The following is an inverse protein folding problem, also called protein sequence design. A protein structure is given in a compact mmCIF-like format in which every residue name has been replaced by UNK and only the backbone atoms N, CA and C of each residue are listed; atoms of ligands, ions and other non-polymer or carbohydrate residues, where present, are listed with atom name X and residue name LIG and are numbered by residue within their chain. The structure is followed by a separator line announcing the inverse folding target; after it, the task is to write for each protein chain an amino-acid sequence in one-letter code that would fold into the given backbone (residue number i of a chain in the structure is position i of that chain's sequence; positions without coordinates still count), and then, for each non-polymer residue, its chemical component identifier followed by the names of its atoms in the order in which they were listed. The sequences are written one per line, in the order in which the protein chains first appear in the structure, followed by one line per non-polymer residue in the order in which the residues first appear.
data_IF_862357885690
#
_entry.id   IF_862357885690
#
_cell.length_a   1.000
_cell.length_b   1.000
_cell.length_c   1.000
_cell.angle_alpha   90.00
_cell.angle_beta   90.00
_cell.angle_gamma   90.00
#
_symmetry.space_group_name_H-M   'P 1'
#
loop_
_entity.id
_entity.type
_entity.pdbx_description
1 polymer ?
#
# COMPACT_ATOMS: atom_id res chain seq x y z
N UNK A 1 -28.64 -14.31 -0.09
CA UNK A 1 -28.65 -13.73 -1.45
C UNK A 1 -28.66 -14.04 -2.48
N UNK A 2 -29.92 -14.15 -3.82
CA UNK A 2 -29.76 -14.24 -5.09
C UNK A 2 -30.37 -12.83 -5.51
N UNK A 3 -29.09 -12.67 -6.59
CA UNK A 3 -29.38 -11.32 -7.19
C UNK A 3 -29.96 -11.87 -8.71
N UNK A 4 -31.14 -11.85 -8.19
CA UNK A 4 -32.44 -12.02 -9.55
C UNK A 4 -32.72 -11.30 -10.37
N UNK A 5 -33.29 -11.51 -11.64
CA UNK A 5 -33.35 -10.10 -12.60
C UNK A 5 -34.21 -9.13 -12.06
N UNK A 6 -35.26 -9.75 -11.29
CA UNK A 6 -36.06 -8.45 -10.52
C UNK A 6 -35.03 -7.32 -9.62
N UNK A 7 -34.50 -7.83 -8.85
CA UNK A 7 -33.58 -7.26 -7.77
C UNK A 7 -32.64 -6.21 -8.48
N UNK A 8 -32.10 -6.85 -9.64
CA UNK A 8 -30.66 -6.13 -9.96
C UNK A 8 -31.50 -4.91 -11.13
N UNK A 9 -32.83 -5.66 -12.17
CA UNK A 9 -33.27 -4.40 -12.66
C UNK A 9 -33.76 -3.14 -11.60
N UNK A 10 -34.26 -3.26 -10.74
CA UNK A 10 -34.65 -2.20 -9.51
C UNK A 10 -33.84 -1.45 -9.02
N UNK A 11 -32.17 -2.44 -8.94
CA UNK A 11 -30.88 -1.80 -8.73
C UNK A 11 -30.59 -0.72 -9.27
N UNK A 12 -30.66 -1.21 -10.85
CA UNK A 12 -30.12 -0.43 -11.83
C UNK A 12 -30.64 0.99 -11.65
N UNK A 13 -32.16 1.25 -11.38
CA UNK A 13 -32.89 2.29 -11.79
C UNK A 13 -32.64 3.28 -10.24
N UNK A 14 -32.26 2.51 -8.86
CA UNK A 14 -31.80 3.34 -8.15
C UNK A 14 -30.51 3.59 -7.52
N UNK A 15 -29.45 3.16 -8.43
CA UNK A 15 -28.11 3.19 -7.95
C UNK A 15 -27.54 3.92 -8.77
N UNK A 16 -26.30 4.45 -8.66
CA UNK A 16 -25.35 5.11 -9.82
C UNK A 16 -23.95 4.34 -9.64
N UNK A 17 -23.91 3.36 -9.04
CA UNK A 17 -22.50 2.55 -8.86
C UNK A 17 -22.98 1.32 -8.36
N UNK A 18 -22.23 0.42 -8.77
CA UNK A 18 -21.54 -1.08 -8.37
C UNK A 18 -21.68 -0.92 -6.75
N UNK A 19 -21.01 -0.24 -6.45
CA UNK A 19 -20.48 0.15 -5.08
C UNK A 19 -22.10 0.04 -4.30
N UNK A 20 -23.34 1.18 -4.96
CA UNK A 20 -24.26 1.07 -4.34
C UNK A 20 -25.03 0.00 -4.11
N UNK A 21 -25.32 -0.66 -5.26
CA UNK A 21 -25.77 -1.62 -5.56
C UNK A 21 -25.25 -2.48 -4.85
N UNK A 22 -24.41 -2.82 -4.20
CA UNK A 22 -23.95 -3.89 -3.21
C UNK A 22 -24.52 -3.50 -1.72
N UNK A 23 -24.83 -2.42 -1.52
CA UNK A 23 -25.30 -1.79 -0.66
C UNK A 23 -26.71 -1.97 -0.35
N UNK A 24 -27.37 -1.69 -1.13
CA UNK A 24 -29.03 -1.78 -1.27
C UNK A 24 -29.51 -3.32 -1.64
N UNK A 25 -28.29 -4.32 -2.35
CA UNK A 25 -28.70 -5.58 -2.00
C UNK A 25 -27.62 -5.97 -0.74
N UNK A 26 -27.66 -5.17 0.39
CA UNK A 26 -27.36 -5.85 1.82
C UNK A 26 -26.20 -6.61 2.04
N UNK A 27 -25.60 -6.45 0.94
CA UNK A 27 -23.98 -7.33 0.61
C UNK A 27 -23.05 -6.77 0.87
N UNK A 28 -22.23 -7.62 1.99
CA UNK A 28 -20.74 -7.86 1.99
C UNK A 28 -19.83 -7.29 1.48
N UNK A 29 -18.87 -6.58 0.89
CA UNK A 29 -18.39 -6.53 -0.36
C UNK A 29 -17.17 -7.26 -0.33
N UNK A 30 -17.00 -8.08 -1.10
CA UNK A 30 -15.59 -9.08 -1.22
C UNK A 30 -14.98 -9.02 -3.07
N UNK A 31 -14.05 -9.07 -3.16
CA UNK A 31 -13.20 -8.71 -4.31
C UNK A 31 -13.77 -9.08 -6.24
N UNK A 32 -14.19 -10.39 -5.43
CA UNK A 32 -14.59 -10.52 -7.20
C UNK A 32 -16.50 -10.32 -7.50
N UNK A 33 -17.10 -9.70 -6.05
CA UNK A 33 -18.66 -9.21 -6.37
C UNK A 33 -18.77 -8.87 -7.49
N UNK A 34 -18.21 -7.31 -7.44
CA UNK A 34 -17.69 -6.73 -8.32
C UNK A 34 -18.55 -6.98 -10.02
N UNK A 35 -17.44 -7.73 -10.45
CA UNK A 35 -17.35 -8.56 -11.67
C UNK A 35 -18.62 -9.70 -11.46
N UNK A 36 -18.90 -10.09 -10.84
CA UNK A 36 -20.01 -11.18 -10.75
C UNK A 36 -21.23 -10.09 -10.98
N UNK A 37 -21.33 -8.98 -10.24
CA UNK A 37 -22.75 -8.16 -10.72
C UNK A 37 -22.46 -7.94 -12.11
N UNK A 38 -21.52 -7.39 -12.46
CA UNK A 38 -21.54 -6.73 -14.04
C UNK A 38 -21.92 -7.60 -14.79
N UNK A 39 -21.67 -9.28 -15.11
CA UNK A 39 -21.79 -10.18 -15.57
C UNK A 39 -23.20 -10.50 -15.39
N UNK A 40 -23.91 -10.54 -14.16
CA UNK A 40 -24.98 -10.60 -14.01
C UNK A 40 -26.26 -9.83 -14.69
N UNK A 41 -25.91 -8.37 -14.78
CA UNK A 41 -26.34 -7.01 -15.35
C UNK A 41 -26.27 -7.56 -16.84
N UNK A 42 -25.16 -7.92 -17.45
CA UNK A 42 -25.03 -8.19 -18.87
C UNK A 42 -26.15 -9.63 -19.66
N UNK A 43 -26.05 -10.73 -18.60
CA UNK A 43 -26.79 -11.92 -18.64
C UNK A 43 -28.08 -11.85 -18.69
N UNK A 44 -28.50 -10.25 -18.07
CA UNK A 44 -30.24 -10.32 -17.86
C UNK A 44 -30.53 -9.03 -18.93
N UNK A 45 -29.56 -8.59 -19.64
CA UNK A 45 -29.87 -7.75 -20.79
C UNK A 45 -30.11 -6.44 -19.70
N UNK A 46 -29.53 -5.95 -18.54
CA UNK A 46 -30.10 -4.46 -17.66
C UNK A 46 -29.43 -3.85 -18.47
N UNK A 47 -28.88 -2.27 -19.12
CA UNK A 47 -28.22 -1.63 -19.09
C UNK A 47 -28.11 -0.60 -17.94
N UNK A 48 -26.26 -0.61 -17.62
CA UNK A 48 -25.64 -0.05 -16.63
C UNK A 48 -24.99 1.28 -17.24
N UNK A 49 -25.46 1.25 -18.41
CA UNK A 49 -24.12 2.40 -18.90
C UNK A 49 -23.70 3.50 -18.28
N UNK A 50 -24.92 4.27 -17.50
CA UNK A 50 -25.39 5.30 -16.72
C UNK A 50 -24.41 5.30 -15.00
N UNK A 51 -24.34 3.43 -14.73
CA UNK A 51 -23.21 3.47 -13.85
C UNK A 51 -21.78 4.44 -13.45
N UNK A 52 -21.98 5.53 -12.77
CA UNK A 52 -20.79 6.62 -13.15
C UNK A 52 -19.43 6.28 -12.91
N UNK A 53 -18.86 6.22 -14.31
CA UNK A 53 -18.14 6.14 -15.12
C UNK A 53 -16.66 6.93 -14.36
N UNK A 54 -17.59 8.44 -13.92
CA UNK A 54 -16.78 9.70 -13.89
C UNK A 54 -15.84 9.49 -12.34
N UNK A 55 -16.25 8.79 -11.55
CA UNK A 55 -15.48 8.07 -10.09
C UNK A 55 -14.23 7.49 -10.54
N UNK A 56 -14.02 6.95 -11.54
CA UNK A 56 -13.19 6.27 -12.08
C UNK A 56 -11.99 6.83 -13.09
N UNK A 57 -12.65 8.11 -14.02
CA UNK A 57 -12.51 8.82 -14.53
C UNK A 57 -11.76 10.61 -13.83
N UNK A 58 -11.77 10.75 -12.79
CA UNK A 58 -11.66 11.57 -11.67
C UNK A 58 -10.61 11.07 -10.81
N UNK A 59 -10.39 9.39 -10.34
CA UNK A 59 -9.77 9.37 -9.42
C UNK A 59 -7.90 8.72 -9.93
N UNK A 60 -7.60 9.00 -11.14
CA UNK A 60 -6.55 9.53 -11.15
C UNK A 60 -6.21 11.14 -12.76
N UNK A 61 -7.06 11.75 -12.36
CA UNK A 61 -7.09 12.69 -12.67
C UNK A 61 -6.44 13.93 -12.18
N UNK A 62 -5.47 14.72 -13.33
CA UNK A 62 -4.42 15.62 -13.01
C UNK A 62 -4.64 16.64 -11.54
N UNK A 63 -4.33 16.68 -10.72
CA UNK A 63 -4.19 17.74 -9.20
C UNK A 63 -3.70 19.17 -9.87
N UNK A 64 -4.00 20.26 -9.61
CA UNK A 64 -3.56 21.41 -9.44
C UNK A 64 -2.21 21.49 -9.08
N UNK A 65 -1.04 22.55 -9.42
CA UNK A 65 0.20 22.26 -8.99
C UNK A 65 -0.06 22.90 -7.58
N UNK A 66 -0.94 23.85 -7.42
CA UNK A 66 -0.75 24.32 -5.53
C UNK A 66 -1.11 23.54 -4.48
N UNK A 67 -1.98 22.25 -5.13
CA UNK A 67 -2.94 21.35 -4.63
C UNK A 67 -1.87 19.74 -3.94
N UNK A 68 -1.16 20.01 -5.12
CA UNK A 68 0.69 18.81 -5.11
C UNK A 68 1.12 19.28 -4.47
N UNK A 69 1.51 20.22 -4.09
CA UNK A 69 2.91 20.92 -3.33
C UNK A 69 2.11 20.48 -1.81
N UNK A 70 0.99 21.45 -1.44
CA UNK A 70 0.66 21.32 -0.41
C UNK A 70 0.42 19.86 -0.03
N UNK A 71 0.00 18.94 -0.34
CA UNK A 71 -0.18 17.94 -0.17
C UNK A 71 1.34 16.97 0.08
N UNK A 72 2.29 17.27 -0.82
CA UNK A 72 3.57 17.54 -0.77
C UNK A 72 4.53 17.82 0.61
N UNK A 73 4.09 18.99 0.97
CA UNK A 73 4.38 19.55 2.04
C UNK A 73 4.13 19.27 3.34
N UNK A 74 2.35 18.47 3.02
CA UNK A 74 2.20 18.34 4.14
C UNK A 74 2.27 16.57 4.75
N UNK A 75 3.20 16.21 4.12
CA UNK A 75 3.26 14.80 3.77
C UNK A 75 4.54 14.23 4.36
N UNK A 76 4.70 13.01 4.75
CA UNK A 76 6.64 12.08 5.00
C UNK A 76 6.34 11.13 3.94
N UNK A 77 5.23 10.95 2.77
CA UNK A 77 5.43 9.63 1.92
C UNK A 77 4.41 9.88 1.00
N UNK A 78 4.57 9.08 -0.48
CA UNK A 78 3.81 9.13 -1.21
C UNK A 78 2.48 9.04 -1.36
N UNK A 79 2.48 7.56 0.09
CA UNK A 79 1.09 6.95 0.56
C UNK A 79 0.02 8.58 1.05
N UNK A 80 0.67 9.03 1.87
CA UNK A 80 -0.16 9.95 2.75
C UNK A 80 -0.40 11.29 1.72
N UNK A 81 0.64 11.74 0.89
CA UNK A 81 0.35 12.70 -0.28
C UNK A 81 -0.70 12.34 -1.10
N UNK A 82 -1.13 11.08 -1.56
CA UNK A 82 -2.01 10.71 -2.28
C UNK A 82 -3.29 10.52 -1.57
N UNK A 83 -3.46 10.07 -0.25
CA UNK A 83 -4.64 10.22 0.68
C UNK A 83 -4.78 11.68 0.75
N UNK A 84 -3.85 12.35 0.83
CA UNK A 84 -4.10 14.03 0.96
C UNK A 84 -5.14 14.77 -0.27
N UNK A 85 -4.82 13.86 -1.26
CA UNK A 85 -4.99 14.70 -2.54
C UNK A 85 -6.45 13.48 -3.26
N UNK A 86 -7.49 13.13 -2.17
CA UNK A 86 -7.98 12.06 -2.11
C UNK A 86 -7.95 10.86 -3.56
N UNK A 87 -7.02 10.48 -3.87
CA UNK A 87 -6.52 10.03 -4.48
C UNK A 87 -6.22 8.29 -4.42
N UNK A 88 -6.62 7.45 -4.74
CA UNK A 88 -6.49 5.77 -4.92
C UNK A 88 -4.95 5.12 -4.11
N UNK A 89 -4.31 4.46 -3.48
CA UNK A 89 -3.40 4.41 -2.91
C UNK A 89 -2.60 3.14 -3.81
N UNK A 90 -2.55 3.32 -5.46
CA UNK A 90 -2.01 1.56 -5.86
C UNK A 90 -1.35 2.10 -6.77
N UNK A 91 -0.35 1.13 -7.12
CA UNK A 91 1.02 1.01 -8.37
C UNK A 91 0.24 2.24 -9.44
N UNK A 92 -0.93 2.29 -10.03
CA UNK A 92 -0.93 3.84 -11.02
C UNK A 92 -0.70 4.99 -10.64
N UNK A 93 -1.55 5.25 -9.55
CA UNK A 93 -1.19 6.54 -8.75
C UNK A 93 0.34 6.35 -8.40
N UNK A 94 0.79 5.70 -7.80
CA UNK A 94 2.44 5.97 -7.81
C UNK A 94 3.35 6.50 -9.02
N UNK A 95 2.85 6.06 -10.15
CA UNK A 95 3.48 5.79 -11.31
C UNK A 95 3.32 7.58 -11.79
N UNK A 96 1.58 7.92 -11.71
CA UNK A 96 1.34 9.47 -12.06
C UNK A 96 1.68 10.18 -11.48
N UNK A 97 1.55 10.31 -9.63
CA UNK A 97 2.69 10.92 -8.80
C UNK A 97 4.18 11.45 -9.56
N UNK A 98 5.08 10.64 -9.39
CA UNK A 98 6.07 10.89 -9.96
C UNK A 98 6.23 11.68 -11.49
N UNK A 99 5.45 11.54 -12.34
CA UNK A 99 4.95 12.29 -13.25
C UNK A 99 4.80 13.57 -13.44
N UNK A 100 4.04 14.16 -12.21
CA UNK A 100 3.27 15.10 -11.51
C UNK A 100 4.09 15.92 -10.93
N UNK A 101 5.04 15.24 -10.16
CA UNK A 101 5.79 16.13 -9.63
C UNK A 101 7.32 16.50 -10.45
N UNK A 102 7.42 15.56 -11.25
CA UNK A 102 8.69 15.71 -12.03
C UNK A 102 8.21 17.12 -12.86
N UNK A 103 7.27 16.99 -13.57
CA UNK A 103 6.41 17.95 -14.78
C UNK A 103 6.12 19.48 -13.86
N UNK A 104 5.94 19.53 -12.62
CA UNK A 104 5.38 20.44 -11.67
C UNK A 104 6.99 21.19 -11.00
N UNK A 105 8.14 20.00 -10.90
CA UNK A 105 9.30 20.72 -10.91
C UNK A 105 9.19 20.47 -8.88
N UNK A 106 8.38 19.60 -8.34
CA UNK A 106 8.08 19.58 -6.79
C UNK A 106 9.10 19.01 -6.01
N UNK A 107 9.98 19.37 -5.35
CA UNK A 107 10.83 18.69 -3.97
C UNK A 107 10.16 17.83 -3.22
N UNK A 108 10.44 16.32 -3.53
CA UNK A 108 9.70 15.15 -2.70
C UNK A 108 11.19 14.60 -1.86
N UNK A 109 12.13 15.05 -1.99
CA UNK A 109 13.56 14.48 -0.86
C UNK A 109 13.05 14.27 0.53
N UNK A 110 12.68 15.14 0.86
CA UNK A 110 12.20 15.04 2.29
C UNK A 110 11.56 13.56 2.10
N UNK A 111 10.97 13.03 1.71
CA UNK A 111 9.86 11.68 1.52
C UNK A 111 11.03 10.56 1.43
N UNK A 112 10.82 9.96 3.18
CA UNK A 112 11.55 9.11 3.58
C UNK A 112 11.12 7.73 3.28
N UNK A 113 10.02 7.32 2.35
CA UNK A 113 9.64 6.26 1.64
C UNK A 113 9.65 5.00 2.57
N UNK A 114 10.30 3.71 2.94
CA UNK A 114 9.78 3.05 3.70
C UNK A 114 10.91 3.27 5.45
N UNK A 115 11.58 4.26 4.90
CA UNK A 115 12.59 4.63 6.09
C UNK A 115 11.32 6.59 7.25
N UNK A 116 10.37 6.82 6.18
CA UNK A 116 9.43 7.26 7.18
C UNK A 116 8.92 6.82 8.85
N UNK A 117 8.86 4.78 8.56
CA UNK A 117 9.05 4.30 10.36
C UNK A 117 10.30 4.55 10.64
N UNK A 118 11.33 4.98 10.13
CA UNK A 118 13.13 4.79 11.09
C UNK A 118 12.50 5.43 12.44
N UNK A 119 13.23 4.53 13.24
CA UNK A 119 13.02 5.30 14.68
C UNK A 119 11.35 4.53 15.52
N UNK A 120 10.60 4.29 14.74
CA UNK A 120 9.29 3.83 14.87
C UNK A 120 9.43 2.50 15.34
N UNK A 121 8.65 1.72 16.24
CA UNK A 121 8.54 0.36 16.61
C UNK A 121 8.00 -0.04 15.67
N UNK A 122 7.69 -1.22 14.88
CA UNK A 122 7.21 -2.07 13.99
C UNK A 122 5.87 -2.68 15.32
N UNK A 123 4.48 -2.55 15.46
CA UNK A 123 3.82 -2.60 16.26
C UNK A 123 3.37 -3.94 16.37
N UNK A 124 3.53 -4.64 15.09
CA UNK A 124 3.38 -6.26 15.11
C UNK A 124 4.89 -6.95 14.95
N UNK A 125 5.68 -6.30 15.19
CA UNK A 125 7.22 -7.45 15.29
C UNK A 125 7.10 -7.17 16.83
N UNK A 126 7.45 -8.92 17.37
CA UNK A 126 7.67 -9.29 18.58
C UNK A 126 8.63 -8.69 18.54
N UNK A 127 9.43 -8.46 19.90
CA UNK A 127 10.93 -8.01 20.50
C UNK A 127 12.04 -9.42 20.20
N UNK A 128 13.10 -9.21 20.11
CA UNK A 128 13.64 -10.65 20.56
C UNK A 128 13.37 -11.27 22.15
N UNK A 129 13.46 -10.53 23.24
CA UNK A 129 13.16 -10.77 24.02
C UNK A 129 11.66 -11.38 24.55
N UNK A 130 10.89 -11.29 23.25
CA UNK A 130 10.12 -12.20 23.37
C UNK A 130 9.72 -13.03 22.48
N UNK A 131 10.63 -13.56 21.94
CA UNK A 131 10.31 -14.59 21.22
C UNK A 131 11.76 -15.79 21.72
N UNK A 132 12.54 -14.94 22.27
CA UNK A 132 14.20 -15.79 22.80
C UNK A 132 13.65 -16.37 24.57
N UNK A 133 12.19 -16.56 24.53
CA UNK A 133 11.86 -17.37 25.91
C UNK A 133 11.56 -18.89 25.64
N UNK A 134 11.91 -19.50 26.80
CA UNK A 134 11.74 -20.63 26.83
C UNK A 134 9.97 -21.17 27.13
N UNK A 135 9.65 -21.59 26.12
CA UNK A 135 8.05 -21.61 25.84
C UNK A 135 7.64 -23.11 26.02
N UNK A 136 6.65 -23.41 27.53
CA UNK A 136 6.57 -24.65 27.85
C UNK A 136 5.20 -25.18 26.72
N UNK A 137 4.77 -25.11 25.76
CA UNK A 137 4.17 -25.67 24.43
C UNK A 137 3.97 -26.68 23.93
N UNK A 138 3.77 -27.62 23.02
CA UNK A 138 3.69 -28.94 22.43
C UNK A 138 4.99 -28.65 21.00
N UNK A 139 4.33 -26.90 20.93
CA UNK A 139 5.30 -27.01 19.25
C UNK A 139 5.90 -25.81 19.62
N UNK A 140 7.39 -26.34 18.87
CA UNK A 140 8.65 -25.54 18.50
C UNK A 140 8.32 -23.70 17.97
N UNK A 141 8.69 -22.75 18.63
CA UNK A 141 8.87 -21.38 18.16
C UNK A 141 9.61 -21.97 16.30
N UNK A 142 8.79 -20.65 15.44
CA UNK A 142 9.38 -21.08 14.12
C UNK A 142 10.72 -20.52 13.86
N UNK A 143 11.56 -21.50 13.34
CA UNK A 143 12.57 -20.89 13.01
C UNK A 143 13.48 -19.46 12.15
N UNK A 144 12.41 -19.16 11.07
CA UNK A 144 12.37 -18.11 10.84
C UNK A 144 12.29 -16.78 11.82
N UNK A 145 11.59 -16.55 13.20
CA UNK A 145 11.60 -15.48 13.71
C UNK A 145 12.81 -15.88 14.80
N UNK A 146 13.04 -17.02 14.87
CA UNK A 146 14.38 -17.23 15.99
C UNK A 146 15.80 -16.78 15.12
N UNK A 147 15.61 -17.05 13.73
CA UNK A 147 17.01 -16.36 13.36
C UNK A 147 17.13 -15.05 12.82
N UNK A 148 15.57 -14.27 12.57
CA UNK A 148 15.34 -13.03 12.69
C UNK A 148 15.56 -12.06 14.30
N UNK A 149 15.26 -12.89 15.10
CA UNK A 149 15.61 -12.51 16.61
C UNK A 149 16.79 -12.37 17.14
N UNK A 150 17.63 -13.27 16.26
CA UNK A 150 19.32 -13.28 16.83
C UNK A 150 19.83 -12.08 15.92
N UNK A 151 19.69 -12.34 14.52
CA UNK A 151 20.68 -11.74 13.63
C UNK A 151 19.65 -11.34 12.36
N UNK A 152 20.19 -9.68 11.78
CA UNK A 152 19.93 -9.49 10.61
C UNK A 152 20.99 -8.80 10.16
N UNK A 153 21.38 -9.33 8.61
CA UNK A 153 22.35 -9.18 7.60
C UNK A 153 22.23 -7.73 7.07
N UNK A 154 23.33 -6.64 7.22
CA UNK A 154 23.54 -5.51 7.22
C UNK A 154 24.44 -5.21 5.63
N UNK A 155 24.71 -4.95 5.09
CA UNK A 155 25.15 -4.08 3.99
C UNK A 155 25.96 -2.86 4.05
N UNK A 156 27.58 -3.27 4.93
CA UNK A 156 27.96 -1.72 5.39
C UNK A 156 27.69 -0.49 4.27
N UNK A 157 28.25 -0.98 3.14
CA UNK A 157 27.76 0.31 2.08
C UNK A 157 26.46 0.68 1.89
N UNK A 158 25.65 0.18 1.92
CA UNK A 158 24.14 0.32 2.11
C UNK A 158 23.84 -0.37 0.73
N UNK A 159 24.83 -0.40 -0.35
CA UNK A 159 24.73 -1.39 -1.72
C UNK A 159 23.74 -2.64 -1.45
N UNK A 160 22.53 -3.15 -1.49
CA UNK A 160 21.86 -4.09 -1.66
C UNK A 160 22.54 -5.53 -2.27
N UNK A 161 23.16 -5.02 -3.64
CA UNK A 161 23.93 -5.75 -4.61
C UNK A 161 25.12 -6.52 -4.73
N UNK A 162 25.81 -5.86 -3.60
CA UNK A 162 27.29 -5.95 -3.10
C UNK A 162 27.22 -7.40 -1.67
N UNK A 163 27.03 -8.77 -2.59
CA UNK A 163 27.05 -9.79 -1.43
C UNK A 163 28.37 -10.31 -0.81
N UNK A 164 29.16 -9.98 -1.41
CA UNK A 164 30.97 -9.85 -0.96
C UNK A 164 31.01 -9.90 0.67
N UNK A 165 31.79 -10.74 1.38
CA UNK A 165 31.87 -11.18 2.59
C UNK A 165 32.28 -9.93 3.41
N UNK A 166 32.93 -9.33 2.93
CA UNK A 166 33.85 -7.94 3.79
C UNK A 166 32.81 -6.63 3.79
N UNK A 167 31.50 -6.89 2.81
CA UNK A 167 30.69 -5.71 2.81
C UNK A 167 29.26 -6.55 3.73
N UNK A 168 29.40 -7.78 4.25
CA UNK A 168 28.38 -8.12 4.84
C UNK A 168 28.69 -8.06 6.74
N UNK A 169 27.59 -7.60 7.59
CA UNK A 169 27.84 -8.11 9.01
C UNK A 169 26.74 -8.00 9.58
N UNK A 170 26.87 -8.89 10.53
CA UNK A 170 25.36 -9.66 11.19
C UNK A 170 24.93 -8.50 12.48
N UNK A 171 24.02 -7.95 12.44
CA UNK A 171 23.64 -7.10 13.76
C UNK A 171 22.50 -8.00 14.44
N UNK A 172 21.97 -7.39 15.63
CA UNK A 172 20.89 -7.69 15.79
C UNK A 172 19.72 -6.60 15.09
N UNK A 173 18.19 -7.56 15.54
CA UNK A 173 17.31 -6.34 14.64
C UNK A 173 17.53 -4.88 15.17
N UNK A 174 17.51 -4.57 16.99
CA UNK A 174 17.68 -3.32 17.22
C UNK A 174 18.53 -2.60 16.72
N UNK A 175 19.99 -2.92 16.93
CA UNK A 175 21.13 -2.34 16.10
C UNK A 175 21.41 -2.04 14.90
N UNK A 176 20.43 -3.43 14.35
CA UNK A 176 20.00 -2.95 12.28
C UNK A 176 19.73 -1.54 12.40
N UNK A 177 18.25 -1.50 13.10
CA UNK A 177 17.30 -0.65 12.85
C UNK A 177 17.76 0.70 12.94
N UNK A 178 18.71 1.44 13.68
CA UNK A 178 20.08 2.30 13.81
C UNK A 178 20.78 2.63 12.83
N UNK A 179 21.30 1.59 12.15
CA UNK A 179 21.86 2.34 10.91
C UNK A 179 21.93 3.26 10.08
N UNK A 180 22.47 3.79 9.58
CA UNK A 180 22.55 4.65 8.30
C UNK A 180 22.10 4.17 7.48
N UNK A 181 22.24 2.98 6.96
CA UNK A 181 21.97 1.95 5.84
C UNK A 181 20.83 1.52 5.88
N UNK A 182 20.14 1.20 6.47
CA UNK A 182 19.01 0.50 7.24
C UNK A 182 17.84 1.01 6.33
N UNK A 183 16.74 -0.49 5.53
CA UNK A 183 15.99 0.17 4.87
C UNK A 183 16.35 0.57 3.49
N UNK A 184 16.42 1.69 3.52
CA UNK A 184 16.86 2.63 2.26
C UNK A 184 17.36 3.89 2.47
N UNK A 185 18.60 3.73 3.31
CA UNK A 185 19.42 4.56 4.36
C UNK A 185 20.88 4.30 3.87
N UNK A 186 20.97 3.37 3.04
CA UNK A 186 21.82 3.01 1.93
C UNK A 186 21.91 4.13 0.64
N UNK A 187 23.09 4.64 -0.30
CA UNK A 187 22.88 5.81 -0.70
C UNK A 187 21.85 5.25 -2.04
N UNK A 188 21.41 6.45 -2.34
CA UNK A 188 20.32 6.27 -3.60
C UNK A 188 21.16 6.40 -4.40
N UNK A 189 20.96 5.42 -5.46
CA UNK A 189 21.72 5.42 -6.90
C UNK A 189 21.04 6.66 -7.18
N UNK A 190 21.71 7.28 -7.81
CA UNK A 190 21.73 8.42 -8.75
C UNK A 190 21.67 7.81 -10.43
N UNK A 191 20.90 8.48 -10.91
CA UNK A 191 20.47 7.55 -12.15
C UNK A 191 21.42 7.64 -13.36
#
# INVERSE_FOLDING_TARGET
MRYTREVLAEAAHRCMSIDEVITFCGGRPYHQLRRHLTKRFAHFGIDISHFNPIARRTAHSRPARDALQQAVSASVSISAALRHLGKPVNSRSRTLFHQWVAEYSIDTRHFLGQAHQRGRPDFDRLAPAEILVKRNGKRRSQTSRLRRALLEIDHINGDWSDDRRENLRLLCPNCHAITATWCRGGRRRTP
#
